data_IF_285638538857
#
_entry.id   IF_285638538857
#
_cell.length_a   1.000
_cell.length_b   1.000
_cell.length_c   1.000
_cell.angle_alpha   90.00
_cell.angle_beta   90.00
_cell.angle_gamma   90.00
#
_symmetry.space_group_name_H-M   'P 1'
#
loop_
_entity.id
_entity.type
_entity.pdbx_description
1 polymer ?
#
# COMPACT_ATOMS: atom_id res chain seq x y z
N UNK A 1 19.56 -38.20 65.23
CA UNK A 1 18.98 -38.68 64.29
C UNK A 1 19.71 -38.09 63.10
N UNK A 2 20.72 -37.88 62.74
CA UNK A 2 21.47 -37.43 62.24
C UNK A 2 21.10 -37.31 60.60
N UNK A 3 20.90 -36.43 60.19
CA UNK A 3 20.44 -36.58 58.66
C UNK A 3 21.65 -35.75 57.81
N UNK A 4 22.72 -36.56 56.95
CA UNK A 4 24.09 -36.66 56.18
C UNK A 4 23.00 -35.95 55.20
N UNK A 5 23.65 -35.13 54.65
CA UNK A 5 23.81 -33.93 53.62
C UNK A 5 24.65 -34.68 52.54
N UNK A 6 23.91 -35.33 51.75
CA UNK A 6 24.83 -36.08 50.49
C UNK A 6 25.22 -34.70 49.67
N UNK A 7 25.49 -34.16 49.15
CA UNK A 7 26.49 -33.34 48.35
C UNK A 7 26.11 -34.16 47.06
N UNK A 8 25.17 -33.74 46.71
CA UNK A 8 24.51 -33.66 44.45
C UNK A 8 25.95 -33.41 43.93
N UNK A 9 27.18 -34.30 43.55
CA UNK A 9 27.95 -33.98 42.85
C UNK A 9 27.91 -33.50 41.48
N UNK A 10 27.87 -32.40 40.44
CA UNK A 10 27.12 -32.34 39.69
C UNK A 10 28.07 -33.07 38.26
N UNK A 11 27.59 -33.79 37.66
CA UNK A 11 27.99 -34.69 36.62
C UNK A 11 29.03 -33.74 35.86
N UNK A 12 30.75 -34.21 35.61
CA UNK A 12 31.68 -33.92 34.95
C UNK A 12 31.25 -32.86 33.91
N UNK A 13 30.59 -33.81 33.19
CA UNK A 13 29.46 -32.56 31.68
C UNK A 13 29.15 -31.13 31.94
N UNK A 14 29.09 -30.87 32.87
CA UNK A 14 28.73 -29.85 33.29
C UNK A 14 29.84 -28.78 32.77
N UNK A 15 31.14 -29.12 33.81
CA UNK A 15 32.09 -28.16 33.73
C UNK A 15 32.73 -27.91 32.72
N UNK A 16 32.32 -28.33 31.34
CA UNK A 16 32.76 -28.10 30.20
C UNK A 16 31.82 -27.10 29.62
N UNK A 17 31.60 -26.23 30.15
CA UNK A 17 30.62 -24.70 29.01
C UNK A 17 31.86 -24.26 28.93
N UNK A 18 32.07 -24.46 27.45
CA UNK A 18 33.04 -23.19 27.03
C UNK A 18 33.42 -21.87 27.23
N UNK A 19 34.19 -21.42 28.40
CA UNK A 19 33.47 -19.92 28.80
C UNK A 19 33.48 -18.76 27.53
N UNK A 20 32.23 -17.91 27.66
CA UNK A 20 32.27 -17.15 26.41
C UNK A 20 33.53 -17.11 25.73
N UNK A 21 33.66 -16.83 24.80
CA UNK A 21 34.98 -16.39 23.95
C UNK A 21 35.13 -15.03 24.74
N UNK A 22 35.83 -14.46 25.09
CA UNK A 22 36.12 -13.19 25.28
C UNK A 22 35.92 -12.11 23.86
N UNK A 23 35.07 -11.78 23.33
CA UNK A 23 35.54 -10.86 22.13
C UNK A 23 36.60 -10.11 22.15
N UNK A 24 37.30 -10.12 20.85
CA UNK A 24 38.53 -9.68 21.13
C UNK A 24 38.52 -7.71 20.38
N UNK A 25 38.83 -7.33 21.70
CA UNK A 25 38.66 -5.53 21.13
C UNK A 25 38.62 -5.13 19.56
N UNK A 26 39.21 -6.09 18.76
CA UNK A 26 39.06 -5.60 17.22
C UNK A 26 37.75 -5.76 16.55
N UNK A 27 37.12 -6.84 17.24
CA UNK A 27 35.46 -7.51 17.05
C UNK A 27 34.60 -6.07 17.45
N UNK A 28 34.65 -6.13 18.96
CA UNK A 28 33.78 -4.66 19.49
C UNK A 28 33.98 -3.40 18.83
N UNK A 29 35.23 -3.36 17.91
CA UNK A 29 35.80 -1.99 17.15
C UNK A 29 35.07 -2.37 15.63
N UNK A 30 34.99 -3.52 15.28
CA UNK A 30 34.49 -3.16 14.01
C UNK A 30 32.75 -3.52 14.26
N UNK A 31 32.07 -4.13 15.03
CA UNK A 31 30.53 -4.06 15.56
C UNK A 31 30.38 -2.52 15.82
N UNK A 32 31.10 -1.88 16.99
CA UNK A 32 30.76 -0.47 16.85
C UNK A 32 30.66 0.54 16.04
N UNK A 33 31.78 0.61 14.55
CA UNK A 33 31.85 1.02 13.38
C UNK A 33 30.39 0.45 12.01
N UNK A 34 30.18 -0.30 12.07
CA UNK A 34 29.13 -0.98 11.94
C UNK A 34 27.87 -0.80 11.91
N UNK A 35 27.83 -0.64 13.57
CA UNK A 35 26.70 0.30 14.11
C UNK A 35 26.53 1.45 14.02
N UNK A 36 27.87 1.86 13.94
CA UNK A 36 27.49 3.69 13.65
C UNK A 36 27.33 4.08 11.92
N UNK A 37 27.91 3.01 11.40
CA UNK A 37 27.64 3.21 9.99
C UNK A 37 26.24 2.90 9.60
N UNK A 38 25.45 1.62 9.85
CA UNK A 38 24.53 1.69 9.54
C UNK A 38 23.41 3.08 10.18
N UNK A 39 23.87 3.34 11.41
CA UNK A 39 23.28 4.32 12.13
C UNK A 39 22.98 5.81 11.11
N UNK A 40 24.44 6.19 10.74
CA UNK A 40 24.73 6.95 10.10
C UNK A 40 24.48 7.21 8.53
N UNK A 41 23.52 5.83 8.15
CA UNK A 41 23.35 5.61 6.90
C UNK A 41 21.55 5.77 6.58
N UNK A 42 20.92 5.36 8.10
CA UNK A 42 19.48 5.39 8.56
C UNK A 42 19.15 6.81 9.14
N UNK A 43 20.04 7.74 9.55
CA UNK A 43 19.65 8.82 9.99
C UNK A 43 19.61 9.84 8.10
N UNK A 44 20.40 9.19 7.55
CA UNK A 44 20.63 10.20 6.09
C UNK A 44 19.53 9.89 5.47
N UNK A 45 18.99 8.94 5.27
CA UNK A 45 17.48 8.54 4.59
C UNK A 45 16.80 9.28 5.16
N UNK A 46 16.66 9.13 6.84
CA UNK A 46 15.51 10.03 6.85
C UNK A 46 15.55 11.85 7.23
N UNK A 47 16.80 12.09 6.92
CA UNK A 47 16.99 13.43 6.47
C UNK A 47 16.82 13.84 5.18
N UNK A 48 17.01 12.75 3.98
CA UNK A 48 16.85 13.12 2.93
C UNK A 48 15.41 13.44 3.12
N UNK A 49 14.74 12.38 3.28
CA UNK A 49 12.71 12.82 3.68
C UNK A 49 12.34 14.21 3.66
N UNK A 50 12.89 14.40 4.83
CA UNK A 50 12.91 16.11 5.15
C UNK A 50 13.15 16.80 4.79
N UNK A 51 13.78 17.10 4.21
CA UNK A 51 14.79 17.65 3.04
C UNK A 51 13.42 18.03 2.00
N UNK A 52 13.19 17.19 1.34
CA UNK A 52 12.25 16.92 0.46
C UNK A 52 11.05 17.91 0.46
N UNK A 53 10.06 17.11 2.27
CA UNK A 53 9.34 17.96 2.20
C UNK A 53 9.35 19.50 2.58
N UNK A 54 10.44 19.60 3.10
CA UNK A 54 10.84 20.91 3.47
C UNK A 54 11.36 21.88 2.08
N UNK A 55 11.51 21.24 0.91
CA UNK A 55 11.77 22.32 -0.25
C UNK A 55 10.48 22.13 -0.95
N UNK A 56 9.44 21.48 -1.06
CA UNK A 56 8.41 21.21 -1.36
C UNK A 56 7.37 22.32 -0.82
N UNK A 57 7.41 22.63 1.01
CA UNK A 57 6.97 23.28 1.30
C UNK A 57 7.52 24.55 1.05
N UNK A 58 9.04 24.92 0.95
CA UNK A 58 9.45 26.20 0.40
C UNK A 58 8.59 26.69 -0.75
N UNK A 59 9.15 25.60 -1.70
CA UNK A 59 8.40 25.87 -3.12
C UNK A 59 6.99 26.09 -3.35
N UNK A 60 6.20 25.41 -2.45
CA UNK A 60 4.43 25.85 -2.40
C UNK A 60 4.30 27.56 -1.49
N UNK A 61 5.17 27.76 -1.24
CA UNK A 61 4.78 28.88 -0.09
C UNK A 61 4.32 29.78 -0.97
N UNK A 62 4.55 30.64 -2.29
CA UNK A 62 3.95 31.40 -2.68
C UNK A 62 2.62 31.41 -2.82
N UNK A 63 2.10 30.28 -3.19
CA UNK A 63 0.68 29.75 -3.42
C UNK A 63 0.10 29.73 -1.87
N UNK A 64 0.64 29.23 -1.03
CA UNK A 64 -0.19 29.34 0.29
C UNK A 64 0.01 30.21 1.11
N UNK A 65 0.63 31.51 1.25
CA UNK A 65 0.39 32.63 1.22
C UNK A 65 -0.61 33.47 0.78
N UNK A 66 -0.78 33.10 -0.23
CA UNK A 66 -1.85 33.92 -1.23
C UNK A 66 -3.00 33.31 -0.77
N UNK A 67 -3.66 31.96 -1.00
CA UNK A 67 -4.81 31.66 -0.84
C UNK A 67 -4.76 30.49 0.93
N UNK A 68 -6.26 30.69 1.28
CA UNK A 68 -5.96 29.97 2.13
C UNK A 68 -6.17 28.91 2.06
N UNK A 69 -5.71 27.99 3.25
CA UNK A 69 -5.76 26.17 2.91
C UNK A 69 -7.29 25.44 3.15
N UNK A 70 -8.23 26.47 3.67
CA UNK A 70 -9.52 25.84 2.91
C UNK A 70 -9.84 25.87 1.46
N UNK A 71 -9.80 27.34 1.81
CA UNK A 71 -10.36 27.36 -0.55
C UNK A 71 -9.39 26.21 -1.04
N UNK A 72 -8.20 25.86 -1.21
CA UNK A 72 -7.62 24.82 -2.05
C UNK A 72 -7.86 24.00 -1.73
N UNK A 73 -7.92 23.16 -0.73
CA UNK A 73 -8.45 21.82 -0.32
C UNK A 73 -9.70 21.39 -0.73
N UNK A 74 -10.99 22.57 -0.81
CA UNK A 74 -12.39 22.31 -1.19
C UNK A 74 -12.62 22.67 -2.44
N UNK A 75 -12.17 24.19 -3.05
CA UNK A 75 -12.51 24.20 -4.41
C UNK A 75 -12.33 23.56 -5.34
N UNK A 76 -13.39 23.39 -6.45
CA UNK A 76 -13.43 22.56 -7.29
C UNK A 76 -12.95 23.38 -8.53
N UNK A 77 -12.78 24.67 -8.40
CA UNK A 77 -12.33 25.42 -9.22
C UNK A 77 -11.00 25.21 -9.96
N UNK A 78 -10.14 24.81 -10.81
CA UNK A 78 -8.98 24.73 -11.11
C UNK A 78 -9.01 25.26 -13.12
N UNK A 79 -8.32 26.64 -12.87
CA UNK A 79 -8.56 27.91 -13.85
C UNK A 79 -6.92 28.17 -13.71
N UNK A 80 -5.67 27.82 -13.63
CA UNK A 80 -4.44 28.05 -13.63
C UNK A 80 -4.42 29.50 -14.52
N UNK A 81 -5.01 29.92 -15.38
CA UNK A 81 -4.99 31.19 -16.40
C UNK A 81 -5.64 32.30 -15.62
N UNK A 82 -6.23 31.83 -14.89
CA UNK A 82 -7.22 33.21 -14.12
C UNK A 82 -6.54 33.23 -12.81
N UNK A 83 -5.65 32.27 -12.12
CA UNK A 83 -5.19 32.26 -10.57
C UNK A 83 -5.96 31.34 -9.96
N UNK A 84 -7.45 30.57 -10.40
CA UNK A 84 -8.09 29.24 -9.64
C UNK A 84 -6.89 28.12 -9.49
N UNK A 85 -7.00 27.69 -8.26
CA UNK A 85 -6.20 26.61 -7.41
C UNK A 85 -7.20 25.63 -6.76
N UNK A 86 -8.01 25.00 -7.32
CA UNK A 86 -8.57 24.14 -6.25
C UNK A 86 -8.16 22.60 -6.26
N UNK A 87 -7.87 22.06 -5.17
CA UNK A 87 -7.25 20.59 -5.09
C UNK A 87 -8.28 19.80 -4.79
N UNK A 88 -9.74 20.13 -4.43
CA UNK A 88 -10.71 18.86 -4.35
C UNK A 88 -11.15 18.08 -5.28
N UNK A 89 -10.97 18.30 -6.33
CA UNK A 89 -11.09 16.99 -7.52
C UNK A 89 -10.23 15.92 -7.46
N UNK A 90 -8.48 16.55 -7.53
CA UNK A 90 -8.08 15.97 -7.53
C UNK A 90 -7.24 15.05 -6.16
N UNK A 91 -7.70 15.60 -5.25
CA UNK A 91 -8.41 15.01 -3.78
C UNK A 91 -9.00 13.53 -4.01
N UNK A 92 -9.90 14.04 -4.28
CA UNK A 92 -11.49 13.08 -4.35
C UNK A 92 -11.06 11.98 -5.50
N UNK A 93 -10.44 12.33 -6.57
CA UNK A 93 -10.44 11.40 -7.78
C UNK A 93 -9.75 10.52 -7.14
N UNK A 94 -7.81 10.77 -6.82
CA UNK A 94 -6.75 9.89 -6.21
C UNK A 94 -7.82 8.91 -5.49
N UNK A 95 -8.53 9.20 -4.28
CA UNK A 95 -9.58 8.61 -3.26
C UNK A 95 -10.56 7.69 -4.00
N UNK A 96 -10.89 8.47 -4.78
CA UNK A 96 -12.24 7.28 -5.66
C UNK A 96 -11.31 5.93 -6.36
N UNK A 97 -10.45 6.29 -6.90
CA UNK A 97 -9.92 5.41 -7.61
C UNK A 97 -9.01 4.66 -6.92
N UNK A 98 -8.55 4.62 -5.89
CA UNK A 98 -7.48 3.79 -4.71
C UNK A 98 -8.31 3.36 -4.15
N UNK A 99 -9.70 3.74 -3.59
CA UNK A 99 -10.55 2.83 -2.98
C UNK A 99 -11.31 1.79 -3.60
N UNK A 100 -11.51 1.97 -5.22
CA UNK A 100 -11.75 0.98 -6.83
C UNK A 100 -11.07 -0.03 -6.37
N UNK A 101 -9.40 0.72 -6.46
CA UNK A 101 -8.20 -0.26 -6.64
C UNK A 101 -8.13 -1.26 -5.79
N UNK A 102 -8.52 -0.91 -4.15
CA UNK A 102 -8.49 -1.65 -2.68
C UNK A 102 -9.43 -2.70 -2.93
N UNK A 103 -10.77 -2.50 -3.71
CA UNK A 103 -12.09 -3.12 -3.64
C UNK A 103 -11.64 -4.68 -4.39
N UNK A 104 -10.63 -4.17 -5.66
CA UNK A 104 -10.84 -5.28 -6.76
C UNK A 104 -9.68 -6.36 -5.98
N UNK A 105 -8.53 -5.59 -5.32
CA UNK A 105 -7.57 -6.05 -5.30
C UNK A 105 -7.22 -6.92 -3.86
N UNK A 106 -7.43 -5.76 -2.78
CA UNK A 106 -7.37 -6.16 -1.39
C UNK A 106 -7.72 -7.55 -0.31
N UNK A 107 -9.14 -7.92 -0.71
CA UNK A 107 -9.72 -8.50 -0.38
C UNK A 107 -9.31 -10.05 -1.29
N UNK A 108 -9.49 -10.03 -2.50
CA UNK A 108 -9.07 -11.26 -2.91
C UNK A 108 -7.83 -11.69 -3.11
N UNK A 109 -6.40 -10.64 -2.77
CA UNK A 109 -5.43 -11.03 -2.72
C UNK A 109 -4.61 -11.53 -0.90
N UNK A 110 -5.63 -11.04 -0.14
CA UNK A 110 -5.69 -11.92 1.55
C UNK A 110 -6.05 -13.27 1.06
N UNK A 111 -7.18 -13.34 0.31
CA UNK A 111 -7.61 -14.88 0.50
C UNK A 111 -6.89 -15.69 -0.34
N UNK A 112 -6.02 -15.21 -1.42
CA UNK A 112 -5.18 -16.13 -2.35
C UNK A 112 -3.37 -16.34 -1.57
N UNK A 113 -3.23 -15.03 -0.70
CA UNK A 113 -1.85 -15.57 0.15
C UNK A 113 -2.58 -16.57 1.17
N UNK A 114 -3.29 -16.22 2.22
CA UNK A 114 -3.86 -17.41 2.82
C UNK A 114 -3.74 -18.89 1.94
N UNK A 115 -4.49 -19.03 0.99
CA UNK A 115 -4.57 -19.93 0.06
C UNK A 115 -3.18 -20.74 -0.22
N UNK A 116 -2.31 -19.83 -0.79
CA UNK A 116 -0.80 -20.08 -0.98
C UNK A 116 0.04 -20.79 -0.22
N UNK A 117 -0.02 -19.95 1.17
CA UNK A 117 0.47 -20.42 2.27
C UNK A 117 -0.27 -21.63 3.30
N UNK A 118 -1.46 -21.83 3.05
CA UNK A 118 -1.97 -23.25 3.99
C UNK A 118 -2.65 -24.34 3.13
N UNK A 119 -3.04 -23.70 2.06
CA UNK A 119 -3.85 -24.96 1.27
C UNK A 119 -2.54 -25.59 -0.26
N UNK A 120 -1.91 -24.59 -0.23
CA UNK A 120 -1.45 -25.04 -1.91
C UNK A 120 -0.26 -25.89 -1.54
N UNK A 121 0.21 -27.18 -2.64
CA UNK A 121 1.24 -28.15 -2.41
C UNK A 121 2.58 -27.15 -2.15
N UNK A 122 3.86 -27.73 -1.90
CA UNK A 122 5.18 -27.32 -2.29
C UNK A 122 5.44 -27.03 -3.83
N UNK A 123 5.33 -27.95 -4.69
CA UNK A 123 5.36 -28.13 -5.93
C UNK A 123 4.57 -27.03 -6.26
N UNK A 124 3.26 -26.85 -6.64
CA UNK A 124 3.00 -25.57 -7.26
C UNK A 124 2.72 -23.97 -6.86
N UNK A 125 3.14 -23.95 -5.02
CA UNK A 125 4.10 -22.96 -4.77
C UNK A 125 5.09 -22.41 -5.46
N UNK A 126 5.93 -23.46 -5.47
CA UNK A 126 7.14 -22.99 -6.37
C UNK A 126 6.92 -22.70 -7.83
N UNK A 127 5.85 -22.86 -8.23
CA UNK A 127 5.60 -22.19 -9.76
C UNK A 127 4.44 -21.17 -9.75
N UNK A 128 3.55 -20.70 -8.87
CA UNK A 128 3.06 -19.73 -8.41
C UNK A 128 3.76 -18.72 -7.77
N UNK A 129 4.52 -18.73 -7.24
CA UNK A 129 5.54 -17.79 -6.47
C UNK A 129 6.36 -16.65 -7.36
N UNK A 130 6.91 -17.35 -7.82
CA UNK A 130 7.68 -16.39 -9.02
C UNK A 130 7.16 -16.01 -9.80
N UNK A 131 6.24 -16.62 -10.44
CA UNK A 131 4.76 -15.94 -11.50
C UNK A 131 4.55 -14.46 -10.41
N UNK A 132 3.91 -14.56 -9.77
CA UNK A 132 3.52 -13.48 -8.83
C UNK A 132 4.48 -12.31 -8.69
N UNK A 133 5.71 -12.77 -7.76
CA UNK A 133 6.91 -12.09 -7.58
C UNK A 133 7.13 -11.44 -9.12
N UNK A 134 7.37 -11.81 -10.56
CA UNK A 134 7.42 -11.12 -11.49
C UNK A 134 6.33 -10.23 -11.92
N UNK A 135 5.21 -10.58 -11.80
CA UNK A 135 4.13 -9.78 -11.94
C UNK A 135 4.33 -8.20 -11.19
N UNK A 136 4.82 -8.04 -9.78
CA UNK A 136 4.98 -6.96 -9.49
C UNK A 136 6.66 -6.45 -9.99
N UNK A 137 6.96 -6.99 -10.84
CA UNK A 137 8.44 -6.41 -11.31
C UNK A 137 7.74 -5.68 -13.08
N UNK A 138 6.68 -5.86 -13.58
CA UNK A 138 6.47 -5.67 -14.04
C UNK A 138 5.86 -3.74 -14.23
N UNK A 139 6.12 -2.79 -15.35
CA UNK A 139 6.22 -1.26 -15.07
C UNK A 139 4.78 -1.28 -15.37
N UNK A 140 4.62 -0.09 -14.91
CA UNK A 140 2.73 0.35 -14.40
C UNK A 140 2.14 1.09 -15.71
N UNK A 141 3.70 1.69 -16.43
CA UNK A 141 3.15 1.27 -18.21
C UNK A 141 2.40 0.62 -18.65
N UNK A 142 2.80 -0.52 -18.42
CA UNK A 142 2.44 -1.77 -19.67
C UNK A 142 0.87 -2.35 -18.95
N UNK A 143 0.96 -2.45 -17.63
CA UNK A 143 -0.08 -2.35 -16.79
C UNK A 143 -1.19 -1.00 -17.55
N UNK A 144 -0.70 0.00 -18.21
CA UNK A 144 -1.70 0.98 -18.48
C UNK A 144 -1.94 0.86 -19.64
N UNK A 145 -0.74 0.85 -20.97
CA UNK A 145 -1.69 0.00 -22.34
C UNK A 145 -2.14 -1.09 -22.36
N UNK A 146 -2.29 -2.33 -21.25
CA UNK A 146 -3.11 -3.23 -21.49
C UNK A 146 -4.42 -3.03 -21.24
N UNK A 147 -4.28 -1.54 -20.16
CA UNK A 147 -5.81 -1.33 -20.00
C UNK A 147 -6.09 -0.85 -20.73
N UNK A 148 -6.06 0.33 -21.33
CA UNK A 148 -6.49 1.18 -22.35
C UNK A 148 -7.05 0.25 -23.53
N UNK A 149 -5.91 -1.02 -24.06
CA UNK A 149 -6.03 -1.78 -25.14
C UNK A 149 -7.24 -3.05 -24.81
N UNK A 150 -7.60 -2.93 -23.75
CA UNK A 150 -8.24 -4.41 -23.00
C UNK A 150 -9.20 -4.12 -22.47
N UNK A 151 -9.18 -3.16 -21.17
CA UNK A 151 -9.86 -3.05 -20.20
C UNK A 151 -10.89 -1.88 -20.56
N UNK A 152 -10.59 -0.49 -21.25
CA UNK A 152 -11.38 0.60 -21.71
C UNK A 152 -12.62 0.34 -22.94
N UNK A 153 -12.18 -1.10 -23.32
CA UNK A 153 -13.24 -1.51 -24.51
C UNK A 153 -13.96 -2.35 -24.14
N UNK A 154 -13.34 -2.48 -22.87
CA UNK A 154 -14.55 -3.95 -22.36
C UNK A 154 -15.50 -3.09 -21.27
N UNK A 155 -15.00 -2.23 -21.10
CA UNK A 155 -16.33 -0.99 -20.37
C UNK A 155 -17.08 -0.28 -20.82
N UNK A 156 -16.50 0.15 -22.09
CA UNK A 156 -16.89 0.85 -22.91
C UNK A 156 -17.88 0.15 -23.65
N UNK A 157 -17.96 -1.30 -24.29
CA UNK A 157 -18.83 -1.70 -24.80
C UNK A 157 -19.66 -2.42 -24.34
N UNK A 158 -19.33 -3.27 -22.90
CA UNK A 158 -20.27 -4.42 -22.37
C UNK A 158 -20.40 -3.72 -20.78
N UNK A 159 -19.60 -3.59 -19.80
CA UNK A 159 -20.07 -3.31 -18.73
C UNK A 159 -20.66 -2.04 -18.49
N UNK A 160 -20.64 -0.64 -18.96
CA UNK A 160 -21.34 0.69 -19.33
C UNK A 160 -22.42 0.13 -19.42
N UNK A 161 -22.92 -0.63 -20.97
CA UNK A 161 -24.08 -0.28 -21.72
C UNK A 161 -24.93 -1.80 -20.50
N UNK A 162 -24.13 -2.29 -20.23
CA UNK A 162 -25.00 -3.63 -18.97
C UNK A 162 -25.33 -2.99 -17.61
N UNK A 163 -24.42 -1.95 -16.82
CA UNK A 163 -24.82 -1.13 -15.82
C UNK A 163 -25.73 -0.50 -16.16
N UNK A 164 -26.32 0.49 -16.93
CA UNK A 164 -27.20 1.13 -17.32
C UNK A 164 -28.35 0.91 -17.49
N UNK A 165 -28.34 -0.62 -18.14
CA UNK A 165 -29.75 -1.55 -18.28
C UNK A 165 -30.11 -2.25 -16.73
N UNK A 166 -29.45 -2.45 -15.51
CA UNK A 166 -29.54 -2.65 -14.73
C UNK A 166 -29.18 -2.13 -13.31
N UNK A 167 -27.99 -1.98 -12.77
CA UNK A 167 -27.78 -1.22 -11.37
C UNK A 167 -27.98 0.18 -11.69
N UNK A 168 -27.81 1.08 -13.09
CA UNK A 168 -27.89 2.57 -13.25
C UNK A 168 -29.15 3.01 -13.19
N UNK A 169 -30.33 1.96 -13.23
CA UNK A 169 -31.48 2.56 -13.03
C UNK A 169 -31.96 2.83 -11.29
N UNK A 170 -31.39 1.52 -10.80
CA UNK A 170 -31.86 1.88 -9.26
C UNK A 170 -30.77 2.83 -8.49
N UNK A 171 -29.30 2.90 -8.88
CA UNK A 171 -28.28 3.43 -8.21
C UNK A 171 -27.95 4.78 -9.07
N UNK A 172 -28.07 5.88 -9.24
CA UNK A 172 -27.11 6.66 -9.70
C UNK A 172 -25.72 6.91 -10.33
N UNK A 173 -24.92 6.34 -8.89
CA UNK A 173 -23.80 5.65 -8.89
C UNK A 173 -23.15 5.08 -10.04
N UNK A 174 -23.42 3.98 -10.78
CA UNK A 174 -23.98 2.66 -11.65
C UNK A 174 -24.17 3.15 -13.24
N UNK A 175 -24.73 4.55 -12.99
CA UNK A 175 -25.38 5.13 -14.33
C UNK A 175 -23.83 5.48 -15.00
N UNK A 176 -24.13 5.31 -16.09
CA UNK A 176 -22.82 5.57 -17.24
C UNK A 176 -23.40 7.09 -17.84
N UNK A 177 -22.30 8.05 -16.99
CA UNK A 177 -22.26 9.24 -17.49
C UNK A 177 -20.83 9.60 -18.87
N UNK A 178 -20.18 8.72 -19.03
CA UNK A 178 -19.21 8.69 -20.21
C UNK A 178 -19.14 7.72 -20.88
N UNK A 179 -19.28 7.65 -22.23
CA UNK A 179 -19.22 6.50 -23.34
C UNK A 179 -17.80 6.17 -23.47
N UNK A 180 -17.07 7.37 -23.44
CA UNK A 180 -15.79 6.69 -23.65
C UNK A 180 -14.94 5.47 -23.26
N UNK A 181 -15.13 5.01 -22.01
CA UNK A 181 -14.96 3.63 -21.17
C UNK A 181 -13.30 4.30 -20.33
N UNK A 182 -13.01 5.32 -20.54
CA UNK A 182 -12.34 5.72 -19.62
C UNK A 182 -12.37 6.20 -18.38
N UNK A 183 -12.30 6.17 -16.81
CA UNK A 183 -12.85 6.77 -15.72
C UNK A 183 -12.10 5.82 -14.62
N UNK A 184 -12.52 5.84 -13.62
CA UNK A 184 -12.76 5.30 -12.47
C UNK A 184 -12.38 3.75 -12.42
N UNK A 185 -13.52 3.24 -12.94
CA UNK A 185 -13.71 1.77 -13.05
C UNK A 185 -12.59 1.11 -13.56
N UNK A 186 -12.13 1.66 -15.30
CA UNK A 186 -11.08 1.37 -15.83
C UNK A 186 -9.73 1.18 -15.04
N UNK A 187 -9.62 2.90 -14.68
CA UNK A 187 -8.63 3.22 -13.86
C UNK A 187 -7.89 2.43 -12.67
N UNK A 188 -9.13 1.87 -11.78
CA UNK A 188 -9.02 1.56 -10.60
C UNK A 188 -9.36 -0.29 -10.73
N UNK A 189 -9.46 -0.76 -11.71
CA UNK A 189 -9.88 -1.84 -11.82
C UNK A 189 -7.67 -2.63 -12.28
N UNK A 190 -7.20 -1.85 -13.07
CA UNK A 190 -6.06 -1.80 -13.69
C UNK A 190 -5.32 -1.77 -12.13
N UNK A 191 -5.17 -0.77 -11.90
CA UNK A 191 -4.59 -0.52 -10.21
C UNK A 191 -5.01 -1.48 -9.35
N UNK A 192 -5.89 -2.27 -9.33
CA UNK A 192 -6.18 -3.37 -8.39
C UNK A 192 -5.56 -4.26 -9.05
N UNK A 193 -5.51 -4.84 -9.96
CA UNK A 193 -4.35 -5.78 -11.10
C UNK A 193 -3.19 -5.53 -10.86
N UNK A 194 -2.43 -4.58 -10.62
CA UNK A 194 -0.97 -4.16 -10.47
C UNK A 194 -0.71 -4.41 -8.60
N UNK A 195 -1.95 -4.16 -8.11
CA UNK A 195 -1.34 -4.44 -6.97
C UNK A 195 -2.01 -5.36 -6.33
N UNK A 196 -2.77 -6.51 -6.93
CA UNK A 196 -2.85 -7.89 -6.18
C UNK A 196 -1.63 -8.58 -6.38
N UNK A 197 -0.73 -8.74 -7.08
CA UNK A 197 0.13 -9.97 -6.70
C UNK A 197 1.24 -9.19 -5.28
N UNK A 198 1.45 -8.29 -5.10
CA UNK A 198 2.13 -7.43 -3.72
C UNK A 198 1.67 -7.82 -2.71
N UNK A 199 -0.20 -7.62 -2.80
CA UNK A 199 -0.58 -7.70 -1.38
C UNK A 199 -0.55 -9.45 -1.17
N UNK A 200 -0.44 -10.49 -2.29
CA UNK A 200 -0.80 -11.90 -2.06
C UNK A 200 0.51 -12.33 -1.73
N UNK A 201 1.92 -11.57 -2.05
CA UNK A 201 3.24 -12.13 -1.81
C UNK A 201 3.57 -11.89 -0.38
N UNK A 202 3.10 -10.29 0.16
CA UNK A 202 3.39 -9.88 1.41
C UNK A 202 2.01 -11.09 2.66
N UNK A 203 0.96 -11.59 2.13
CA UNK A 203 -0.30 -11.93 2.90
C UNK A 203 0.73 -13.23 3.17
N UNK A 204 0.94 -14.28 1.95
CA UNK A 204 1.55 -15.44 2.20
C UNK A 204 3.07 -15.73 2.64
N UNK A 205 3.85 -14.58 2.99
CA UNK A 205 5.05 -14.80 3.99
C UNK A 205 4.63 -14.10 5.48
N UNK A 206 3.48 -13.02 5.55
CA UNK A 206 2.88 -13.43 6.83
C UNK A 206 2.05 -14.93 7.20
N UNK A 207 1.84 -15.20 6.76
CA UNK A 207 1.11 -16.65 7.03
C UNK A 207 2.08 -17.80 7.76
N UNK A 208 2.98 -17.71 6.53
CA UNK A 208 4.12 -18.75 6.81
C UNK A 208 5.16 -18.14 8.13
N UNK A 209 5.12 -17.46 8.43
CA UNK A 209 5.79 -16.92 9.56
C UNK A 209 4.89 -17.23 10.74
N UNK A 210 3.93 -17.81 10.61
CA UNK A 210 3.46 -18.25 12.15
C UNK A 210 3.62 -19.51 12.16
N UNK A 211 4.11 -19.48 13.45
CA UNK A 211 4.84 -21.31 14.24
C UNK A 211 3.90 -22.31 13.37
N UNK A 212 4.78 -23.42 13.16
CA UNK A 212 4.20 -24.42 12.94
C UNK A 212 3.87 -25.19 14.24
N UNK A 213 3.96 -25.16 15.13
CA UNK A 213 3.46 -25.70 16.56
C UNK A 213 1.98 -25.50 16.92
N UNK A 214 1.74 -24.35 16.28
CA UNK A 214 0.17 -23.49 16.43
C UNK A 214 -0.72 -24.80 15.67
N UNK A 215 -0.21 -24.71 14.39
CA UNK A 215 -0.77 -25.48 13.50
C UNK A 215 -1.07 -26.88 13.79
N UNK A 216 -0.34 -27.66 13.92
CA UNK A 216 0.39 -29.00 15.01
C UNK A 216 -0.70 -29.39 15.59
N UNK A 217 -0.40 -28.45 17.00
CA UNK A 217 -1.37 -28.46 18.34
C UNK A 217 -2.96 -28.57 17.99
N UNK A 218 -3.42 -27.81 17.02
CA UNK A 218 -4.85 -27.75 16.41
C UNK A 218 -5.16 -28.98 16.25
N UNK A 219 -4.54 -29.10 14.97
CA UNK A 219 -4.69 -30.50 14.56
C UNK A 219 -4.94 -31.94 15.21
N UNK A 220 -3.57 -31.82 16.39
CA UNK A 220 -3.76 -32.77 17.38
C UNK A 220 -5.00 -32.91 18.44
N UNK A 221 -5.56 -31.85 18.31
CA UNK A 221 -7.12 -31.26 19.22
C UNK A 221 -8.41 -31.68 18.34
N UNK A 222 -8.06 -32.53 16.87
CA UNK A 222 -9.08 -32.31 15.74
C UNK A 222 -9.79 -31.37 15.04
N UNK A 223 -8.84 -30.07 15.58
CA UNK A 223 -9.50 -29.11 14.66
C UNK A 223 -9.27 -29.42 12.77
N UNK A 224 -10.11 -29.13 12.40
CA UNK A 224 -9.89 -29.22 10.59
C UNK A 224 -9.03 -28.09 10.18
N UNK A 225 -8.56 -28.20 9.22
CA UNK A 225 -6.98 -27.12 8.37
C UNK A 225 -8.05 -25.75 8.67
N UNK A 226 -9.24 -25.19 8.09
CA UNK A 226 -9.62 -24.21 8.39
C UNK A 226 -9.63 -23.53 9.53
N UNK A 227 -9.98 -24.40 10.85
CA UNK A 227 -10.25 -23.84 12.22
C UNK A 227 -8.48 -23.54 12.49
N UNK A 228 -7.61 -24.87 12.07
CA UNK A 228 -6.01 -23.95 12.34
C UNK A 228 -5.78 -22.81 11.55
N UNK A 229 -6.39 -22.83 10.10
CA UNK A 229 -6.10 -21.43 9.69
C UNK A 229 -6.87 -20.21 10.78
N UNK A 230 -8.07 -20.42 10.59
CA UNK A 230 -8.71 -19.71 11.14
C UNK A 230 -7.90 -18.93 12.65
N UNK A 231 -7.86 -19.77 13.12
CA UNK A 231 -6.87 -19.30 14.81
C UNK A 231 -5.58 -18.47 14.14
N UNK A 232 -5.02 -18.88 13.31
CA UNK A 232 -3.46 -18.23 12.77
C UNK A 232 -3.86 -16.70 12.54
N UNK A 233 -5.19 -16.81 11.38
CA UNK A 233 -5.36 -15.55 10.99
C UNK A 233 -6.03 -14.31 12.10
N UNK A 234 -6.63 -15.15 13.27
CA UNK A 234 -7.28 -14.38 14.51
C UNK A 234 -6.31 -14.11 15.22
N UNK A 235 -5.34 -14.89 15.59
CA UNK A 235 -4.92 -14.59 16.73
C UNK A 235 -3.03 -13.73 16.26
N UNK A 236 -2.90 -14.48 15.29
CA UNK A 236 -0.92 -14.62 14.95
C UNK A 236 -0.80 -13.45 13.97
N UNK A 237 -1.48 -13.63 12.88
CA UNK A 237 -1.44 -12.86 11.19
C UNK A 237 -2.06 -11.27 11.63
N UNK A 238 -3.02 -10.92 12.44
CA UNK A 238 -3.96 -9.96 11.82
C UNK A 238 -3.04 -8.97 12.31
N UNK A 239 -2.14 -8.23 12.38
CA UNK A 239 -1.17 -6.82 12.23
C UNK A 239 -0.37 -7.16 10.77
N UNK A 240 -0.34 -8.26 10.51
CA UNK A 240 0.57 -8.82 9.51
C UNK A 240 0.17 -8.17 8.11
N UNK A 241 -1.26 -8.97 8.01
CA UNK A 241 -2.46 -8.97 7.16
C UNK A 241 -2.76 -7.24 6.65
N UNK A 242 -2.91 -6.67 7.77
CA UNK A 242 -3.24 -5.40 7.85
C UNK A 242 -2.30 -4.70 7.46
N UNK A 243 -1.10 -5.26 7.66
CA UNK A 243 -0.27 -4.45 7.13
C UNK A 243 0.26 -4.27 5.32
N UNK A 244 0.28 -5.65 4.85
CA UNK A 244 0.21 -6.38 3.75
C UNK A 244 -0.87 -5.33 2.94
N UNK A 245 -2.18 -4.98 3.46
CA UNK A 245 -3.15 -4.34 3.20
C UNK A 245 -3.21 -2.78 2.65
N UNK A 246 -2.44 -2.31 3.83
CA UNK A 246 -1.90 -1.04 4.35
C UNK A 246 -0.71 -0.80 2.94
N UNK A 247 0.45 -1.39 2.91
CA UNK A 247 1.02 -1.89 1.88
C UNK A 247 0.60 -1.53 0.46
N UNK A 248 -0.64 -2.18 0.12
CA UNK A 248 -1.04 -2.25 -0.99
C UNK A 248 -1.90 -1.15 -1.57
N UNK A 249 -2.51 -0.54 -0.05
CA UNK A 249 -3.21 1.12 0.00
C UNK A 249 -1.99 2.06 -0.61
N UNK A 250 -1.26 1.81 0.27
CA UNK A 250 -0.01 3.00 0.02
C UNK A 250 0.33 2.45 -1.55
N UNK A 251 0.57 2.04 -2.04
CA UNK A 251 1.32 1.55 -3.58
C UNK A 251 0.23 2.39 -4.69
N UNK A 252 -1.16 2.17 -4.18
CA UNK A 252 -1.95 2.13 -5.32
C UNK A 252 -2.30 4.11 -5.01
N UNK A 253 -2.16 4.23 -4.18
CA UNK A 253 -2.10 5.74 -3.77
C UNK A 253 -1.28 6.53 -4.49
N UNK A 254 -0.16 6.08 -4.99
CA UNK A 254 1.20 6.98 -5.10
C UNK A 254 1.08 6.47 -6.78
N UNK A 255 0.33 5.73 -7.65
CA UNK A 255 0.87 5.29 -9.06
C UNK A 255 0.11 6.10 -9.80
N UNK A 256 1.30 6.34 -10.63
CA UNK A 256 1.22 7.90 -11.86
C UNK A 256 0.53 7.48 -12.61
N UNK A 257 1.33 6.63 -13.73
CA UNK A 257 0.92 6.17 -15.17
C UNK A 257 0.16 5.60 -15.68
N UNK A 258 0.16 4.20 -14.69
CA UNK A 258 -1.10 3.52 -15.35
C UNK A 258 -2.71 4.47 -14.87
N UNK A 259 -2.63 5.06 -14.05
CA UNK A 259 -3.98 5.70 -13.76
C UNK A 259 -4.44 7.10 -14.74
N UNK A 260 -3.27 8.06 -14.48
CA UNK A 260 -2.46 8.96 -15.76
C UNK A 260 -3.39 8.34 -17.44
N UNK A 261 -2.90 7.12 -17.73
CA UNK A 261 -3.21 6.70 -18.87
C UNK A 261 -4.92 6.05 -18.87
N UNK A 262 -5.61 6.34 -17.71
CA UNK A 262 -7.09 4.85 -17.60
C UNK A 262 -8.39 5.71 -17.07
N UNK A 263 -8.05 7.34 -16.54
CA UNK A 263 -8.80 7.64 -15.57
C UNK A 263 -9.29 8.97 -16.23
N UNK A 264 -8.64 9.21 -17.43
CA UNK A 264 -9.52 9.94 -18.45
C UNK A 264 -9.69 11.79 -18.57
N UNK A 265 -8.37 12.16 -16.94
CA UNK A 265 -8.04 13.27 -16.68
C UNK A 265 -9.01 14.32 -16.71
N UNK A 266 -10.15 14.29 -16.73
CA UNK A 266 -11.28 15.50 -16.43
C UNK A 266 -11.14 15.85 -15.24
N UNK A 267 -10.71 17.71 -15.09
CA UNK A 267 -11.04 18.44 -13.84
C UNK A 267 -12.39 18.38 -12.98
N UNK A 268 -12.82 17.25 -12.32
CA UNK A 268 -14.51 17.41 -11.71
C UNK A 268 -14.49 15.81 -10.77
N UNK A 269 -15.24 16.30 -9.98
CA UNK A 269 -15.81 15.41 -9.12
C UNK A 269 -16.49 14.03 -9.82
N UNK A 270 -16.02 13.35 -9.36
CA UNK A 270 -16.89 12.10 -10.25
C UNK A 270 -18.36 11.30 -9.18
N UNK A 271 -19.47 11.40 -9.71
CA UNK A 271 -19.93 11.61 -9.49
C UNK A 271 -20.67 9.70 -9.71
N UNK A 272 -20.14 8.95 -10.53
CA UNK A 272 -20.19 7.74 -11.13
C UNK A 272 -19.02 6.79 -11.05
N UNK A 273 -19.21 5.47 -11.12
CA UNK A 273 -18.23 4.95 -11.21
C UNK A 273 -17.32 4.77 -12.28
N UNK A 274 -18.21 5.26 -13.30
CA UNK A 274 -17.82 5.41 -14.75
C UNK A 274 -17.50 6.21 -15.42
N UNK A 275 -17.95 7.61 -14.64
CA UNK A 275 -16.74 8.97 -15.03
C UNK A 275 -15.33 8.59 -14.59
N UNK A 276 -15.18 9.78 -15.51
CA UNK A 276 -14.21 10.57 -15.39
C UNK A 276 -13.44 11.38 -14.79
N UNK A 277 -11.83 10.86 -14.02
CA UNK A 277 -11.62 11.48 -12.73
C UNK A 277 -10.05 12.00 -13.21
N UNK A 278 -9.50 13.20 -12.55
CA UNK A 278 -8.20 13.78 -12.12
C UNK A 278 -7.93 13.06 -10.89
N UNK A 279 -6.33 12.16 -10.82
CA UNK A 279 -5.44 12.49 -9.84
C UNK A 279 -4.65 13.21 -9.66
N UNK A 280 -3.90 13.42 -8.06
CA UNK A 280 -2.88 14.25 -7.53
C UNK A 280 -1.90 13.87 -8.18
N UNK A 281 -1.04 12.61 -8.71
CA UNK A 281 -0.18 12.34 -9.43
C UNK A 281 -0.24 12.37 -10.56
N UNK A 282 -1.58 12.46 -11.42
CA UNK A 282 -1.42 12.43 -12.75
C UNK A 282 -1.55 14.16 -13.11
N UNK A 283 -2.13 14.91 -12.36
CA UNK A 283 -2.03 16.27 -12.33
C UNK A 283 -1.10 16.80 -12.13
N UNK A 284 0.43 16.14 -11.38
CA UNK A 284 1.79 16.52 -11.44
C UNK A 284 2.10 16.18 -12.76
N UNK A 285 2.29 15.09 -13.10
CA UNK A 285 2.90 14.27 -14.37
C UNK A 285 2.24 14.71 -15.43
N UNK A 286 1.14 15.54 -15.72
CA UNK A 286 0.84 16.02 -16.81
C UNK A 286 1.15 16.81 -17.27
N UNK A 287 1.50 17.98 -16.08
CA UNK A 287 1.40 19.38 -16.11
C UNK A 287 3.01 19.88 -15.89
N UNK A 288 3.91 19.34 -15.45
CA UNK A 288 5.28 19.32 -14.66
C UNK A 288 5.89 19.88 -16.11
N UNK A 289 6.68 20.82 -15.87
CA UNK A 289 7.50 21.53 -17.34
C UNK A 289 6.41 22.10 -18.51
N UNK A 290 5.28 21.85 -18.38
CA UNK A 290 4.93 22.91 -19.80
C UNK A 290 3.97 23.76 -19.27
N UNK A 291 3.75 24.04 -18.03
CA UNK A 291 2.96 25.82 -17.60
C UNK A 291 4.00 26.53 -16.97
N UNK A 292 5.14 26.61 -17.02
CA UNK A 292 5.93 27.21 -15.93
C UNK A 292 6.26 28.73 -15.82
N UNK A 293 5.65 29.08 -16.86
CA UNK A 293 5.68 30.44 -17.32
C UNK A 293 4.67 30.91 -16.77
N UNK A 294 3.60 30.41 -16.36
CA UNK A 294 1.63 31.29 -15.76
C UNK A 294 2.18 31.28 -14.43
N UNK A 295 2.13 32.47 -13.48
CA UNK A 295 2.35 32.66 -12.18
C UNK A 295 1.41 31.99 -11.39
N UNK A 296 2.51 31.43 -9.89
CA UNK A 296 1.90 30.16 -8.76
C UNK A 296 1.49 29.10 -9.46
N UNK A 297 1.63 29.04 -10.75
CA UNK A 297 1.16 27.54 -11.29
C UNK A 297 2.24 26.15 -11.03
N UNK A 298 3.69 26.46 -11.03
CA UNK A 298 5.10 26.17 -10.39
C UNK A 298 4.40 25.91 -8.78
N UNK A 299 4.39 26.82 -7.90
CA UNK A 299 4.22 26.96 -6.71
C UNK A 299 2.41 25.80 -6.41
N UNK A 300 1.62 25.92 -7.41
CA UNK A 300 0.45 24.88 -7.34
C UNK A 300 1.26 23.37 -7.30
N UNK A 301 1.54 22.88 -8.36
CA UNK A 301 2.06 21.80 -8.70
C UNK A 301 3.20 20.95 -7.47
N UNK A 302 4.21 21.97 -6.51
CA UNK A 302 4.62 21.77 -5.46
C UNK A 302 3.88 21.35 -4.29
N UNK A 303 2.27 22.29 -4.13
CA UNK A 303 1.58 22.28 -3.39
C UNK A 303 0.79 20.78 -3.28
N UNK A 304 0.17 20.49 -4.93
CA UNK A 304 -0.53 19.24 -4.85
C UNK A 304 0.42 18.13 -4.31
N UNK A 305 2.34 17.97 -4.99
CA UNK A 305 3.20 17.13 -4.20
C UNK A 305 3.33 16.78 -2.98
N UNK A 306 3.17 18.28 -2.54
CA UNK A 306 3.61 18.38 -0.55
C UNK A 306 2.15 17.73 0.11
N UNK A 307 0.84 18.03 -0.59
CA UNK A 307 -0.66 17.50 -0.48
C UNK A 307 -0.57 15.98 -0.29
N UNK A 308 0.55 15.24 -1.50
CA UNK A 308 0.03 13.75 -2.30
C UNK A 308 0.96 13.52 -0.78
N UNK A 309 2.52 13.82 -0.73
CA UNK A 309 3.19 12.92 0.67
C UNK A 309 2.90 13.37 1.86
N UNK A 310 2.00 14.56 2.65
CA UNK A 310 0.93 14.37 3.99
C UNK A 310 0.37 13.21 3.28
N UNK A 311 -0.94 13.23 2.50
CA UNK A 311 -1.91 12.32 2.57
C UNK A 311 -1.15 10.92 2.77
N UNK A 312 -0.08 10.43 2.04
CA UNK A 312 0.64 8.92 1.99
C UNK A 312 1.15 8.77 3.66
N UNK A 313 1.86 9.88 3.79
CA UNK A 313 2.59 9.94 5.36
C UNK A 313 1.17 9.16 5.97
N UNK A 314 0.29 9.87 6.21
CA UNK A 314 -0.74 10.32 7.15
C UNK A 314 -1.28 8.88 7.48
N UNK A 315 -1.67 8.17 5.97
CA UNK A 315 -1.98 6.57 5.54
C UNK A 315 -1.34 5.44 6.44
N UNK A 316 0.20 5.97 6.22
CA UNK A 316 1.25 4.97 6.47
C UNK A 316 1.06 5.06 8.36
N UNK A 317 0.78 6.40 9.23
CA UNK A 317 1.12 6.62 10.25
C UNK A 317 -0.28 6.16 11.20
N UNK A 318 -1.35 6.24 10.14
CA UNK A 318 -2.94 5.56 10.62
C UNK A 318 -2.49 4.41 10.49
N UNK A 319 -2.14 3.67 9.71
CA UNK A 319 -2.23 2.40 9.40
C UNK A 319 -0.97 1.53 10.75
N UNK A 320 0.04 2.45 10.65
CA UNK A 320 0.71 2.02 11.79
C UNK A 320 0.13 1.68 13.41
N UNK A 321 -0.80 2.46 13.87
CA UNK A 321 -1.62 3.15 14.51
C UNK A 321 -2.77 1.75 15.62
N UNK A 322 -2.86 1.49 13.86
CA UNK A 322 -3.93 0.48 14.10
C UNK A 322 -3.41 -0.94 13.99
N UNK A 323 -2.18 -1.28 13.21
CA UNK A 323 -1.56 -2.24 13.60
C UNK A 323 -0.70 -2.60 15.12
N UNK A 324 -0.35 -1.62 15.68
CA UNK A 324 0.04 -1.71 17.16
C UNK A 324 -1.15 -1.76 18.28
N UNK A 325 -1.92 -1.15 17.73
CA UNK A 325 -3.36 -1.38 18.54
C UNK A 325 -4.10 -2.79 18.47
N UNK A 326 -3.82 -3.55 17.28
CA UNK A 326 -4.58 -4.98 16.90
C UNK A 326 -3.14 -6.19 17.62
N UNK A 327 -2.41 -5.29 18.06
CA UNK A 327 -0.89 -6.73 18.22
C UNK A 327 -1.00 -6.22 19.73
N UNK A 328 -1.53 -5.39 20.46
CA UNK A 328 -1.55 -4.99 21.79
C UNK A 328 -3.08 -5.34 22.35
N UNK A 329 -3.67 -5.61 21.81
CA UNK A 329 -4.58 -6.15 22.16
C UNK A 329 -5.09 -7.96 22.88
N UNK A 330 -5.33 -8.30 23.98
CA UNK A 330 -5.52 -9.30 25.03
C UNK A 330 -5.91 -10.25 23.99
N UNK A 331 -5.24 -11.35 23.82
CA UNK A 331 -5.59 -12.47 22.51
C UNK A 331 -7.09 -13.03 24.06
N UNK A 332 -7.85 -12.38 23.91
CA UNK A 332 -9.68 -13.05 24.07
C UNK A 332 -9.83 -14.17 23.94
#
# INVERSE_FOLDING_TARGET
MEITRETISLPEQVKQIPRPREIGLGRQAKDGLARQGMGAITITVCAFVVTIAAALLYRSWPLLSTYSLKELLTSQDWHPMRGQFGFAPFIIGSLAVTLVAVFFSVIPAIFSGIYLAEYTSTRLRGVLKPVLDSLVGIPSVVYGLWGALSIVPLVRDYLGPWSDRTLGQVFPFFSRSNPSGYGLLAAGFVLGVMVFPLVVAVSEEVMRAAPRETREAALCLGATRWEATKLIVRRQAPGGLLAAAVLGLSRAFGETLAVLMLIGNAVKIPGSLFDTAYSLPALIANNYGEMMSVPLYESALMAAALLLLLVVVGFNALARLVIVRVQRAPAA
#
